data_IF_449076426891
#
_entry.id   IF_449076426891
#
_cell.length_a   1.000
_cell.length_b   1.000
_cell.length_c   1.000
_cell.angle_alpha   90.00
_cell.angle_beta   90.00
_cell.angle_gamma   90.00
#
_symmetry.space_group_name_H-M   'P 1'
#
loop_
_entity.id
_entity.type
_entity.pdbx_description
1 polymer ?
#
# COMPACT_ATOMS: atom_id res chain seq x y z
N UNK A 1 -16.08 36.34 13.63
CA UNK A 1 -14.72 34.74 12.93
C UNK A 1 -14.85 33.81 13.67
N UNK A 2 -15.08 32.51 12.81
CA UNK A 2 -15.83 31.32 12.82
C UNK A 2 -14.08 30.53 13.10
N UNK A 3 -14.28 30.28 14.28
CA UNK A 3 -13.37 29.07 14.39
C UNK A 3 -13.46 28.21 13.71
N UNK A 4 -12.59 27.94 12.79
CA UNK A 4 -12.50 26.26 11.80
C UNK A 4 -12.18 25.20 13.11
N UNK A 5 -12.49 24.83 13.88
CA UNK A 5 -12.17 23.43 14.75
C UNK A 5 -11.61 22.67 13.52
N UNK A 6 -10.51 22.55 13.22
CA UNK A 6 -9.49 21.71 12.30
C UNK A 6 -10.06 20.27 13.20
N UNK A 7 -10.91 19.47 12.49
CA UNK A 7 -10.99 17.82 13.28
C UNK A 7 -9.50 17.36 12.76
N UNK A 8 -8.97 16.88 14.15
CA UNK A 8 -7.98 16.06 13.61
C UNK A 8 -7.87 14.67 13.28
N UNK A 9 -7.60 14.47 11.89
CA UNK A 9 -7.93 13.22 11.21
C UNK A 9 -7.48 11.79 12.06
N UNK A 10 -8.00 11.00 12.63
CA UNK A 10 -7.43 9.98 13.15
C UNK A 10 -6.40 9.53 11.89
N UNK A 11 -5.43 9.63 12.21
CA UNK A 11 -4.19 8.76 11.04
C UNK A 11 -3.55 7.38 11.69
N UNK A 12 -3.39 6.72 10.64
CA UNK A 12 -2.44 5.04 10.83
C UNK A 12 -1.02 5.60 11.06
N UNK A 13 -0.17 5.32 12.19
CA UNK A 13 1.14 5.15 12.18
C UNK A 13 1.26 3.87 12.33
N UNK A 14 2.83 3.38 11.53
CA UNK A 14 3.32 2.39 12.28
C UNK A 14 5.27 2.66 12.83
N UNK A 15 5.17 2.57 13.99
CA UNK A 15 7.02 2.81 14.63
C UNK A 15 7.56 1.28 14.45
N UNK A 16 8.85 1.37 13.67
CA UNK A 16 9.86 0.27 13.45
C UNK A 16 11.23 0.89 13.81
N UNK A 17 11.82 -0.06 14.23
CA UNK A 17 13.02 0.20 14.55
C UNK A 17 14.09 -0.92 14.05
N UNK A 18 15.29 -0.54 13.79
CA UNK A 18 16.16 -1.34 12.95
C UNK A 18 17.72 -0.85 13.17
N UNK A 19 18.22 -1.77 13.79
CA UNK A 19 19.81 -1.15 14.12
C UNK A 19 19.70 0.03 15.06
N UNK A 20 20.47 0.79 14.62
CA UNK A 20 20.03 2.66 15.40
C UNK A 20 19.25 3.13 15.03
N UNK A 21 18.50 3.10 13.75
CA UNK A 21 17.40 3.91 13.18
C UNK A 21 16.11 3.83 13.41
N UNK A 22 15.55 4.74 13.97
CA UNK A 22 13.99 4.57 13.83
C UNK A 22 13.75 5.55 12.81
N UNK A 23 12.21 4.40 12.33
CA UNK A 23 11.24 4.55 11.27
C UNK A 23 10.05 5.03 11.70
N UNK A 24 9.13 5.97 11.15
CA UNK A 24 8.08 6.33 11.14
C UNK A 24 7.77 6.49 10.01
N UNK A 25 5.75 5.88 9.79
CA UNK A 25 4.99 5.26 8.65
C UNK A 25 3.69 5.80 8.74
N UNK A 26 3.52 7.34 8.11
CA UNK A 26 2.67 8.00 8.66
C UNK A 26 1.52 7.35 7.44
N UNK A 27 0.26 7.26 7.43
CA UNK A 27 -0.27 7.09 5.76
C UNK A 27 -0.68 7.95 6.10
N UNK A 28 -0.62 8.65 4.40
CA UNK A 28 -1.17 9.70 3.82
C UNK A 28 -2.02 9.76 2.81
N UNK A 29 -3.29 11.03 2.77
CA UNK A 29 -4.65 10.94 1.77
C UNK A 29 -3.72 11.12 0.58
N UNK A 30 -4.73 11.18 -0.74
CA UNK A 30 -4.24 11.26 -1.60
C UNK A 30 -3.41 12.45 -1.61
N UNK A 31 -4.19 13.86 -1.22
CA UNK A 31 -4.43 15.27 -1.55
C UNK A 31 -2.47 15.70 -0.84
N UNK A 32 -2.15 14.74 0.54
CA UNK A 32 -1.16 15.13 1.26
C UNK A 32 -0.20 14.38 0.59
N UNK A 33 -0.49 13.08 -0.34
CA UNK A 33 0.95 12.47 -1.22
C UNK A 33 1.43 13.55 -2.48
N UNK A 34 -0.18 14.14 -2.80
CA UNK A 34 0.08 14.70 -4.19
C UNK A 34 1.51 16.02 -3.81
N UNK A 35 0.35 16.98 -3.16
CA UNK A 35 1.33 18.04 -1.94
C UNK A 35 2.94 17.96 -1.95
N UNK A 36 2.93 16.47 -1.14
CA UNK A 36 4.56 16.47 -0.94
C UNK A 36 5.37 15.98 -2.30
N UNK A 37 4.88 15.44 -3.02
CA UNK A 37 5.08 14.89 -4.04
C UNK A 37 5.66 15.67 -5.04
N UNK A 38 5.12 16.96 -5.34
CA UNK A 38 6.03 18.03 -5.61
C UNK A 38 6.73 18.87 -5.25
N UNK A 39 7.07 18.27 -4.20
CA UNK A 39 8.27 19.44 -3.26
C UNK A 39 9.38 17.74 -2.92
N UNK A 40 9.20 16.90 -3.96
CA UNK A 40 10.19 15.75 -3.67
C UNK A 40 10.78 15.36 -5.11
N UNK A 41 12.13 14.85 -4.63
CA UNK A 41 12.89 14.22 -5.39
C UNK A 41 13.43 12.46 -6.10
N UNK A 42 12.57 12.69 -7.21
CA UNK A 42 12.70 10.30 -7.13
C UNK A 42 13.89 9.63 -7.04
N UNK A 43 13.95 9.11 -6.26
CA UNK A 43 14.97 7.74 -5.82
C UNK A 43 15.17 6.92 -6.71
N UNK A 44 16.28 6.47 -7.45
CA UNK A 44 16.36 5.07 -8.59
C UNK A 44 16.01 4.19 -7.83
N UNK A 45 15.41 3.44 -8.34
CA UNK A 45 15.37 1.43 -7.71
C UNK A 45 16.57 0.74 -7.63
N UNK A 46 16.77 -0.12 -7.03
CA UNK A 46 18.01 -1.29 -6.83
C UNK A 46 16.83 -2.25 -7.55
N UNK A 47 17.01 -1.99 -9.26
CA UNK A 47 16.52 -3.69 -9.76
C UNK A 47 16.91 -4.81 -9.13
N UNK A 48 18.04 -4.96 -8.59
CA UNK A 48 19.20 -6.34 -8.36
C UNK A 48 18.14 -6.88 -7.06
N UNK A 49 18.33 -5.50 -5.95
CA UNK A 49 17.82 -5.88 -4.52
C UNK A 49 16.24 -6.34 -4.97
N UNK A 50 15.87 -5.72 -6.04
CA UNK A 50 14.31 -6.46 -5.66
C UNK A 50 14.43 -7.43 -6.84
N UNK A 51 14.83 -7.80 -7.89
CA UNK A 51 15.03 -8.96 -7.73
C UNK A 51 15.74 -10.33 -7.20
N UNK A 52 16.49 -10.20 -6.23
CA UNK A 52 17.31 -10.87 -4.84
C UNK A 52 16.01 -11.22 -3.47
N UNK A 53 14.77 -9.82 -3.86
CA UNK A 53 13.84 -10.14 -2.69
C UNK A 53 13.10 -11.15 -3.57
N UNK A 54 12.71 -10.67 -4.87
CA UNK A 54 11.75 -11.95 -5.35
C UNK A 54 12.09 -13.37 -4.90
N UNK A 55 13.59 -13.64 -5.53
CA UNK A 55 14.10 -14.94 -5.64
C UNK A 55 14.61 -15.72 -4.58
N UNK A 56 14.66 -14.92 -3.31
CA UNK A 56 14.66 -15.07 -2.04
C UNK A 56 13.23 -15.89 -1.82
N UNK A 57 12.73 -15.14 -1.83
CA UNK A 57 11.14 -14.88 -1.71
C UNK A 57 10.20 -16.15 -1.93
N UNK A 58 10.37 -16.50 -3.45
CA UNK A 58 10.16 -18.51 -3.80
C UNK A 58 10.80 -19.12 -3.48
N UNK A 59 11.68 -19.59 -2.51
CA UNK A 59 12.01 -20.54 -1.34
C UNK A 59 11.59 -20.31 -0.16
N UNK A 60 11.03 -19.26 0.41
CA UNK A 60 10.23 -19.50 1.91
C UNK A 60 8.78 -20.04 1.86
N UNK A 61 8.34 -21.10 3.00
CA UNK A 61 7.20 -21.43 2.45
C UNK A 61 6.17 -20.59 3.21
N UNK A 62 6.49 -19.61 4.15
CA UNK A 62 6.05 -18.52 4.70
C UNK A 62 6.19 -17.18 3.87
N UNK A 63 5.99 -16.94 2.90
CA UNK A 63 6.12 -16.00 1.78
C UNK A 63 4.60 -15.57 1.79
N UNK A 64 5.02 -14.22 1.73
CA UNK A 64 3.08 -13.61 1.72
C UNK A 64 2.51 -13.31 0.14
N UNK A 65 1.72 -14.23 -0.36
CA UNK A 65 0.85 -13.92 -1.66
C UNK A 65 0.08 -12.29 -1.43
N UNK A 66 -0.30 -12.06 -3.00
CA UNK A 66 -0.34 -10.42 -2.87
C UNK A 66 -1.78 -10.07 -2.01
N UNK A 67 -2.77 -11.00 -1.61
CA UNK A 67 -3.89 -10.93 -1.32
C UNK A 67 -3.68 -10.54 0.86
N UNK A 68 -2.73 -11.83 0.78
CA UNK A 68 -2.21 -11.27 2.06
C UNK A 68 -1.48 -10.04 2.45
N UNK A 69 -0.81 -9.95 1.56
CA UNK A 69 -0.16 -8.37 1.20
C UNK A 69 -1.09 -7.29 1.52
N UNK A 70 -1.96 -7.44 0.88
CA UNK A 70 -2.84 -6.37 0.61
C UNK A 70 -4.03 -6.30 2.18
N UNK A 71 -4.38 -7.12 2.07
CA UNK A 71 -4.91 -7.43 3.31
C UNK A 71 -3.85 -6.68 5.03
N UNK A 72 -2.48 -7.48 5.16
CA UNK A 72 -2.05 -6.89 6.49
C UNK A 72 -1.76 -5.49 5.41
N UNK A 73 -1.63 -4.77 4.67
CA UNK A 73 -1.23 -3.47 4.54
C UNK A 73 -2.80 -3.01 4.64
N UNK A 74 -3.48 -3.15 4.40
CA UNK A 74 -4.74 -2.36 4.86
C UNK A 74 -5.37 -2.40 6.23
N UNK A 75 -4.39 -3.69 6.84
CA UNK A 75 -5.05 -3.54 8.86
C UNK A 75 -3.80 -2.38 8.98
N UNK A 76 -2.90 -2.46 8.85
CA UNK A 76 -1.87 -1.47 9.10
C UNK A 76 -2.69 0.10 9.00
N UNK A 77 -2.20 0.32 7.58
CA UNK A 77 -2.48 1.90 6.89
C UNK A 77 -3.80 1.86 6.83
N UNK A 78 -5.31 1.16 6.64
CA UNK A 78 -5.91 1.51 6.32
C UNK A 78 -6.37 1.41 4.68
N UNK A 79 -8.03 1.74 4.59
CA UNK A 79 -8.28 1.61 2.81
C UNK A 79 -7.41 1.92 2.27
N UNK A 80 -7.07 1.32 1.11
CA UNK A 80 -5.91 1.44 -0.51
C UNK A 80 -6.44 2.92 -0.79
N UNK A 81 -5.58 3.68 -1.41
CA UNK A 81 -5.61 4.49 -2.64
C UNK A 81 -5.90 4.30 -4.16
N UNK A 82 -6.58 4.99 -4.79
CA UNK A 82 -6.54 4.93 -6.02
C UNK A 82 -5.07 6.01 -6.47
N UNK A 83 -3.86 5.58 -6.93
CA UNK A 83 -2.93 6.05 -7.12
C UNK A 83 -1.80 5.50 -8.07
N UNK A 84 -2.89 4.54 -8.49
CA UNK A 84 -1.99 3.31 -9.07
C UNK A 84 -2.40 3.14 -10.68
N UNK A 85 -1.88 2.50 -11.66
CA UNK A 85 -2.65 2.10 -12.91
C UNK A 85 -3.20 0.76 -12.63
N UNK A 86 -4.95 0.96 -12.85
CA UNK A 86 -5.88 0.24 -12.43
C UNK A 86 -5.74 -1.19 -13.88
N UNK A 87 -5.41 -1.45 -14.43
CA UNK A 87 -4.75 -2.33 -15.50
C UNK A 87 -3.27 -2.97 -15.20
N UNK A 88 -2.69 -2.46 -14.73
CA UNK A 88 -1.34 -3.18 -13.95
C UNK A 88 -1.02 -2.92 -12.40
N UNK A 89 -1.78 -3.05 -11.79
CA UNK A 89 -2.22 -2.81 -10.03
C UNK A 89 -3.53 -2.48 -9.84
N UNK A 90 -3.45 -2.56 -8.57
CA UNK A 90 -4.76 -3.16 -7.88
C UNK A 90 -4.85 -2.23 -6.21
N UNK A 91 -3.62 -1.83 -6.01
CA UNK A 91 -3.70 -1.09 -4.39
C UNK A 91 -2.07 -0.33 -3.82
N UNK A 92 -2.36 0.78 -3.51
CA UNK A 92 -1.79 1.87 -3.81
C UNK A 92 -1.81 2.34 -2.09
N UNK A 93 -0.38 2.04 -1.15
CA UNK A 93 -0.40 2.66 0.07
C UNK A 93 0.18 4.09 0.39
N UNK A 94 0.01 5.02 -0.47
CA UNK A 94 1.25 6.19 0.37
C UNK A 94 1.51 6.73 1.75
N UNK A 95 2.38 6.84 1.90
CA UNK A 95 3.00 6.96 3.30
C UNK A 95 4.32 8.02 3.32
N UNK A 96 4.41 8.92 4.74
CA UNK A 96 5.48 9.49 4.83
C UNK A 96 6.14 8.85 5.52
N UNK A 97 7.63 8.78 5.17
CA UNK A 97 8.38 7.92 5.81
C UNK A 97 9.21 8.63 6.61
N UNK A 98 9.25 8.92 7.70
CA UNK A 98 10.31 9.68 8.71
C UNK A 98 11.32 8.61 9.40
N UNK A 99 12.96 8.76 8.72
CA UNK A 99 14.34 8.29 9.11
C UNK A 99 14.59 9.45 9.98
N UNK A 100 14.54 8.85 11.40
CA UNK A 100 15.21 9.58 12.52
C UNK A 100 16.57 8.58 12.64
N UNK A 101 17.68 9.67 12.89
CA UNK A 101 19.14 9.10 12.74
C UNK A 101 19.83 10.38 13.66
N UNK A 102 21.34 9.86 13.93
CA UNK A 102 21.63 11.31 14.83
C UNK A 102 21.43 12.56 14.24
N UNK A 103 21.80 12.69 12.81
CA UNK A 103 21.63 13.79 12.30
C UNK A 103 19.89 14.76 11.83
N UNK A 104 19.07 13.86 12.69
CA UNK A 104 18.22 14.72 13.06
C UNK A 104 17.32 13.68 12.27
N UNK A 105 15.87 13.84 11.89
CA UNK A 105 14.18 13.78 11.26
C UNK A 105 14.87 13.90 9.54
N UNK A 106 14.82 13.24 8.71
CA UNK A 106 14.35 12.90 7.62
C UNK A 106 13.53 12.62 7.17
N UNK A 107 12.88 13.12 5.63
CA UNK A 107 11.51 13.43 5.51
C UNK A 107 11.58 12.32 4.01
N UNK A 108 10.86 11.54 3.89
CA UNK A 108 10.48 10.62 2.16
C UNK A 108 9.26 10.30 2.50
N UNK A 109 8.92 10.73 1.66
CA UNK A 109 7.26 10.10 0.41
C UNK A 109 7.86 8.18 -0.04
N UNK A 110 7.19 7.44 0.20
CA UNK A 110 7.19 6.39 0.24
C UNK A 110 5.59 5.91 -0.59
N UNK A 111 5.90 5.30 -1.57
CA UNK A 111 4.16 4.57 -2.66
C UNK A 111 4.56 3.03 -2.27
N UNK A 112 3.89 2.08 -1.42
CA UNK A 112 3.85 1.18 -1.41
C UNK A 112 2.59 0.47 -2.09
N UNK A 113 3.07 -0.08 -3.73
CA UNK A 113 1.63 -0.79 -4.82
C UNK A 113 2.32 -1.81 -5.58
N UNK A 114 1.32 -2.47 -5.66
CA UNK A 114 1.49 -3.80 -6.83
C UNK A 114 1.73 -3.12 -8.43
N UNK A 115 2.18 -3.67 -8.88
CA UNK A 115 2.82 -3.53 -10.26
C UNK A 115 3.37 -4.83 -10.87
N UNK A 116 2.07 -5.19 -11.63
CA UNK A 116 1.83 -6.64 -12.65
C UNK A 116 2.52 -7.87 -11.61
N UNK A 117 1.91 -8.19 -10.72
CA UNK A 117 1.77 -8.87 -9.90
C UNK A 117 2.46 -8.85 -8.76
N UNK A 118 3.68 -8.16 -8.24
CA UNK A 118 4.67 -7.90 -7.91
C UNK A 118 4.41 -6.75 -6.71
N UNK A 119 4.89 -6.29 -5.37
CA UNK A 119 5.02 -5.49 -4.97
C UNK A 119 6.50 -4.36 -4.69
N UNK A 120 6.45 -3.05 -5.00
CA UNK A 120 6.55 -2.19 -4.79
C UNK A 120 6.80 -0.97 -3.98
N UNK A 121 8.56 -0.52 -3.79
CA UNK A 121 8.57 0.62 -3.10
C UNK A 121 9.24 2.02 -3.70
N UNK A 122 8.24 2.64 -4.37
CA UNK A 122 9.08 3.85 -4.55
C UNK A 122 9.01 5.28 -3.93
N UNK A 123 10.61 5.43 -3.73
CA UNK A 123 11.06 6.70 -2.61
C UNK A 123 11.23 7.75 -3.16
N UNK A 124 10.74 8.74 -2.51
CA UNK A 124 11.38 10.37 -2.85
C UNK A 124 11.62 11.16 -1.75
N UNK A 125 12.89 11.79 -1.59
CA UNK A 125 13.23 12.86 -0.53
C UNK A 125 12.44 13.63 -0.85
N UNK A 126 11.73 14.32 0.31
CA UNK A 126 11.12 15.24 0.21
C UNK A 126 11.72 16.72 0.45
N UNK A 127 12.03 17.50 -0.28
CA UNK A 127 12.46 19.26 0.43
C UNK A 127 11.57 19.79 0.91
N UNK A 128 11.88 20.02 1.98
CA UNK A 128 10.98 20.83 3.00
C UNK A 128 11.27 22.46 2.87
N UNK A 129 12.28 23.24 1.80
CA UNK A 129 11.94 24.81 1.36
C UNK A 129 11.99 24.06 -0.26
N UNK A 130 10.96 24.58 -0.88
CA UNK A 130 11.12 24.81 -2.56
C UNK A 130 11.78 25.55 -3.38
N UNK A 131 13.07 24.79 -3.12
CA UNK A 131 14.05 25.21 -4.28
C UNK A 131 13.93 25.78 -5.36
N UNK A 132 13.34 27.06 -6.01
CA UNK A 132 12.97 27.03 -7.54
C UNK A 132 14.03 26.39 -8.37
N UNK A 133 13.88 25.42 -9.31
CA UNK A 133 14.77 25.07 -10.43
C UNK A 133 14.91 23.87 -10.17
N UNK A 134 14.77 22.50 -9.43
CA UNK A 134 15.06 21.46 -9.29
C UNK A 134 14.33 20.71 -10.25
N UNK A 135 14.76 19.67 -10.87
CA UNK A 135 14.10 19.07 -11.93
C UNK A 135 13.66 18.06 -10.69
N UNK A 136 12.50 18.21 -10.78
CA UNK A 136 11.61 17.01 -9.96
C UNK A 136 11.38 15.60 -10.67
N UNK A 137 11.11 15.40 -11.94
CA UNK A 137 11.03 14.29 -12.94
C UNK A 137 12.19 13.49 -12.87
N UNK A 138 13.77 13.96 -12.76
CA UNK A 138 15.01 12.84 -12.78
C UNK A 138 14.73 12.36 -11.48
N UNK A 139 15.63 10.74 -12.01
CA UNK A 139 15.66 10.23 -11.02
C UNK A 139 16.73 10.09 -10.71
N UNK A 140 17.40 10.34 -9.21
CA UNK A 140 18.35 10.23 -8.55
C UNK A 140 18.70 9.16 -7.60
N UNK A 141 20.22 8.83 -7.84
CA UNK A 141 20.86 8.41 -6.41
C UNK A 141 20.41 8.38 -5.15
N UNK A 142 20.27 7.63 -4.44
CA UNK A 142 19.86 7.86 -2.62
C UNK A 142 21.30 9.08 -2.39
N UNK A 143 20.64 9.28 -1.21
CA UNK A 143 21.56 10.41 -0.36
C UNK A 143 22.18 9.72 0.65
N UNK A 144 23.63 9.40 0.11
CA UNK A 144 24.46 8.60 1.16
C UNK A 144 25.00 8.34 2.25
N UNK A 145 24.69 10.06 2.84
CA UNK A 145 24.50 10.67 4.19
C UNK A 145 23.36 10.72 4.79
N UNK A 146 22.13 10.56 4.36
CA UNK A 146 21.03 10.78 5.03
C UNK A 146 20.23 9.82 4.85
N UNK A 147 19.96 8.83 3.58
CA UNK A 147 19.68 7.36 3.86
C UNK A 147 20.14 6.74 2.40
N UNK A 148 21.25 5.74 3.06
CA UNK A 148 22.51 5.00 1.82
C UNK A 148 21.14 3.73 1.28
N UNK A 149 21.61 3.82 -0.29
CA UNK A 149 20.87 2.44 -0.96
C UNK A 149 21.20 1.22 0.03
N UNK A 150 22.18 1.05 0.93
CA UNK A 150 22.00 -0.14 2.24
C UNK A 150 21.42 0.38 3.09
N UNK A 151 21.09 1.51 3.80
CA UNK A 151 20.12 1.58 4.51
C UNK A 151 18.55 1.11 4.03
N UNK A 152 18.20 1.69 2.56
CA UNK A 152 17.19 1.71 2.35
C UNK A 152 17.04 0.02 1.78
N UNK A 153 17.68 -1.02 1.51
CA UNK A 153 17.57 -1.77 0.99
C UNK A 153 17.69 -2.79 2.52
N UNK A 154 18.27 -2.52 3.46
CA UNK A 154 18.01 -3.22 4.58
C UNK A 154 16.65 -2.70 5.05
N UNK A 155 16.09 -1.77 5.17
CA UNK A 155 14.63 -0.96 5.82
C UNK A 155 13.80 -2.03 5.07
N UNK A 156 13.84 -1.95 3.41
CA UNK A 156 12.49 -2.61 2.80
C UNK A 156 12.35 -4.31 3.14
N UNK A 157 13.85 -5.02 2.96
CA UNK A 157 14.33 -6.07 3.88
C UNK A 157 13.52 -6.16 5.04
N UNK A 158 13.28 -5.12 5.90
CA UNK A 158 13.01 -5.44 6.88
C UNK A 158 11.46 -5.24 7.28
N UNK A 159 11.21 -4.75 6.96
CA UNK A 159 9.54 -4.12 6.67
C UNK A 159 8.90 -5.01 6.02
N UNK A 160 9.02 -5.99 4.55
CA UNK A 160 8.77 -6.96 4.48
C UNK A 160 9.30 -7.91 5.28
N UNK A 161 9.85 -8.61 5.75
CA UNK A 161 9.67 -9.17 7.00
C UNK A 161 8.46 -9.16 7.99
N UNK A 162 8.85 -7.93 8.30
CA UNK A 162 7.68 -7.54 9.38
C UNK A 162 6.24 -7.39 9.05
N UNK A 163 5.71 -7.25 7.51
CA UNK A 163 4.62 -8.06 7.28
C UNK A 163 4.42 -9.78 7.65
N UNK A 164 5.51 -10.16 7.21
CA UNK A 164 5.31 -11.28 7.22
C UNK A 164 5.08 -11.50 8.29
N UNK A 165 6.00 -11.86 9.72
CA UNK A 165 5.51 -11.64 11.21
C UNK A 165 4.50 -11.46 11.43
N UNK A 166 3.74 -10.27 11.19
CA UNK A 166 2.90 -9.60 11.53
C UNK A 166 1.56 -9.92 11.29
N UNK A 167 1.81 -10.71 10.08
CA UNK A 167 0.33 -11.23 9.54
C UNK A 167 0.34 -12.59 10.08
N UNK A 168 1.17 -13.49 10.26
CA UNK A 168 1.34 -14.84 10.68
C UNK A 168 0.47 -14.79 12.16
N UNK A 169 0.98 -13.48 12.91
CA UNK A 169 0.49 -13.46 14.36
C UNK A 169 -0.93 -12.77 14.04
N UNK A 170 -1.73 -12.16 13.89
CA UNK A 170 -2.99 -11.85 13.83
C UNK A 170 -4.17 -12.61 12.01
N UNK A 171 -3.55 -13.41 11.44
CA UNK A 171 -4.38 -14.30 10.62
C UNK A 171 -5.32 -14.41 10.86
N UNK A 172 -5.58 -14.92 12.50
CA UNK A 172 -6.80 -15.71 12.74
C UNK A 172 -7.91 -14.77 13.37
N UNK A 173 -7.05 -13.59 13.41
CA UNK A 173 -8.15 -12.51 13.82
C UNK A 173 -8.65 -11.66 12.77
N UNK A 174 -7.80 -11.34 11.64
CA UNK A 174 -8.46 -11.11 10.85
C UNK A 174 -9.12 -11.67 9.82
N UNK A 175 -10.24 -11.64 9.99
CA UNK A 175 -11.23 -12.18 8.82
C UNK A 175 -11.90 -11.31 7.57
N UNK A 176 -11.21 -10.69 6.81
CA UNK A 176 -11.33 -10.08 5.63
C UNK A 176 -12.93 -10.64 5.04
N UNK A 177 -14.05 -9.55 4.57
CA UNK A 177 -14.86 -10.29 3.93
C UNK A 177 -14.37 -11.30 2.79
N UNK A 178 -15.21 -11.80 1.90
CA UNK A 178 -15.09 -12.18 0.62
C UNK A 178 -14.59 -11.41 -0.34
N UNK A 179 -13.53 -11.03 -1.03
CA UNK A 179 -13.15 -10.00 -2.11
C UNK A 179 -11.92 -10.98 -3.20
N UNK A 180 -12.25 -9.97 -4.50
CA UNK A 180 -11.42 -10.27 -5.25
C UNK A 180 -10.68 -8.81 -6.05
N UNK A 181 -8.95 -9.42 -6.46
CA UNK A 181 -8.56 -8.12 -6.32
C UNK A 181 -8.04 -8.30 -7.72
N UNK A 182 -7.50 -8.07 -9.28
CA UNK A 182 -7.70 -7.75 -10.52
C UNK A 182 -6.31 -7.24 -11.07
N UNK A 183 -5.61 -7.86 -12.10
CA UNK A 183 -4.19 -7.21 -12.09
C UNK A 183 -4.62 -7.34 -13.83
N UNK A 184 -5.30 -6.95 -14.73
CA UNK A 184 -5.82 -7.39 -16.10
C UNK A 184 -4.05 -7.54 -16.51
N UNK A 185 -3.37 -6.55 -17.02
CA UNK A 185 -2.12 -6.53 -17.80
C UNK A 185 -1.53 -7.91 -17.45
N UNK A 186 -1.65 -9.11 -16.55
CA UNK A 186 -0.54 -9.80 -16.32
C UNK A 186 -2.19 -11.75 -16.16
N UNK A 187 -2.91 -11.18 -16.58
CA UNK A 187 -4.36 -11.85 -15.89
C UNK A 187 -4.05 -12.59 -14.14
N UNK A 188 -3.76 -11.70 -13.77
CA UNK A 188 -4.06 -12.21 -11.89
C UNK A 188 -5.48 -11.89 -11.58
N UNK A 189 -5.59 -12.86 -10.87
CA UNK A 189 -6.84 -12.54 -9.52
C UNK A 189 -6.01 -13.12 -8.40
N UNK A 190 -6.21 -11.83 -7.32
CA UNK A 190 -6.23 -12.25 -6.03
C UNK A 190 -6.94 -12.22 -5.00
N UNK A 191 -7.27 -12.72 -3.84
CA UNK A 191 -8.21 -12.51 -3.58
C UNK A 191 -8.13 -13.16 -1.93
N UNK A 192 -9.60 -13.01 -1.30
CA UNK A 192 -10.20 -13.86 -0.03
C UNK A 192 -11.31 -14.89 -0.57
N UNK A 193 -11.40 -16.00 0.09
CA UNK A 193 -12.76 -16.72 -0.33
C UNK A 193 -12.59 -17.89 0.50
N UNK A 194 -13.96 -18.28 1.09
CA UNK A 194 -14.24 -19.41 1.80
C UNK A 194 -14.12 -19.68 3.09
N UNK A 195 -12.72 -18.83 3.18
CA UNK A 195 -11.69 -18.73 4.69
C UNK A 195 -9.86 -19.08 3.96
N UNK A 196 -9.97 -18.62 3.14
CA UNK A 196 -8.62 -18.64 2.14
C UNK A 196 -8.14 -17.53 1.28
N UNK A 197 -6.87 -17.11 1.26
CA UNK A 197 -6.60 -16.40 0.70
C UNK A 197 -5.86 -17.15 -0.82
N UNK A 198 -5.97 -16.65 -2.03
CA UNK A 198 -5.66 -16.85 -3.02
C UNK A 198 -4.81 -15.80 -3.85
N UNK A 199 -4.30 -16.66 -4.55
CA UNK A 199 -3.52 -15.62 -5.90
C UNK A 199 -2.99 -16.39 -6.86
N UNK A 200 -4.04 -16.32 -8.40
CA UNK A 200 -4.31 -17.49 -9.29
C UNK A 200 -3.31 -16.22 -10.77
N UNK A 201 -2.53 -16.74 -11.55
CA UNK A 201 -2.20 -15.86 -12.71
C UNK A 201 -3.06 -17.13 -13.85
N UNK A 202 -3.89 -16.68 -15.00
CA UNK A 202 -4.19 -17.23 -16.41
C UNK A 202 -3.27 -17.08 -17.31
N UNK A 203 -3.27 -18.12 -17.78
CA UNK A 203 -2.90 -18.46 -19.23
C UNK A 203 -3.27 -17.72 -20.73
N UNK A 204 -4.91 -17.40 -20.39
CA UNK A 204 -5.82 -17.00 -21.51
C UNK A 204 -6.55 -15.95 -20.91
N UNK A 205 -7.21 -14.91 -21.74
CA UNK A 205 -7.92 -13.75 -21.61
C UNK A 205 -9.31 -14.29 -21.25
N UNK A 206 -9.66 -15.64 -21.84
CA UNK A 206 -11.04 -16.38 -21.60
C UNK A 206 -10.84 -17.28 -20.20
N UNK A 207 -9.89 -18.07 -19.76
CA UNK A 207 -10.16 -18.57 -18.23
C UNK A 207 -10.09 -17.38 -17.22
N UNK A 208 -9.48 -16.10 -17.44
CA UNK A 208 -9.06 -15.45 -16.40
C UNK A 208 -10.78 -14.85 -16.73
N UNK A 209 -11.09 -14.41 -17.63
CA UNK A 209 -12.69 -13.59 -17.14
C UNK A 209 -13.84 -14.60 -17.21
N UNK A 210 -13.55 -16.07 -17.37
CA UNK A 210 -14.46 -17.15 -16.59
C UNK A 210 -14.20 -16.95 -15.25
N UNK A 211 -12.98 -16.94 -14.50
CA UNK A 211 -12.59 -16.87 -12.92
C UNK A 211 -13.44 -15.91 -12.25
N UNK A 212 -13.76 -14.33 -13.57
CA UNK A 212 -14.00 -13.13 -12.63
C UNK A 212 -15.60 -14.00 -12.31
N UNK A 213 -16.12 -14.08 -13.49
CA UNK A 213 -17.96 -14.34 -13.69
C UNK A 213 -18.07 -15.39 -12.78
N UNK A 214 -17.03 -16.12 -12.22
CA UNK A 214 -17.67 -16.91 -11.39
C UNK A 214 -17.74 -16.64 -9.95
N UNK A 215 -16.39 -15.63 -9.75
CA UNK A 215 -17.08 -15.49 -8.62
C UNK A 215 -18.13 -14.15 -8.69
N UNK A 216 -17.92 -13.42 -9.55
CA UNK A 216 -19.26 -12.90 -9.65
C UNK A 216 -20.90 -13.00 -9.13
N UNK A 217 -20.93 -14.31 -9.78
CA UNK A 217 -22.44 -14.85 -9.90
C UNK A 217 -22.62 -15.57 -8.46
N UNK A 218 -21.40 -16.04 -7.82
CA UNK A 218 -21.72 -17.41 -6.80
C UNK A 218 -21.28 -16.42 -5.36
N UNK A 219 -20.31 -15.56 -5.87
CA UNK A 219 -19.49 -14.85 -4.41
C UNK A 219 -20.85 -13.45 -4.81
N UNK A 220 -20.24 -13.05 -5.42
CA UNK A 220 -20.50 -11.59 -5.52
C UNK A 220 -22.15 -11.28 -5.35
N UNK A 221 -22.98 -12.39 -5.19
CA UNK A 221 -24.51 -12.48 -4.41
C UNK A 221 -24.56 -12.35 -3.29
N UNK A 222 -23.34 -12.56 -2.91
CA UNK A 222 -23.58 -12.54 -1.38
C UNK A 222 -23.17 -11.75 -0.63
N UNK A 223 -22.27 -10.78 -0.99
CA UNK A 223 -21.63 -9.45 -1.03
C UNK A 223 -22.63 -8.27 -1.10
N UNK A 224 -23.41 -8.75 -2.23
CA UNK A 224 -24.34 -7.16 -2.81
C UNK A 224 -25.43 -7.11 -2.10
N UNK A 225 -25.81 -8.16 -0.70
CA UNK A 225 -26.94 -8.06 -0.08
C UNK A 225 -27.01 -6.32 1.16
N UNK A 226 -26.41 -5.28 0.03
CA UNK A 226 -26.29 -4.13 0.97
C UNK A 226 -27.88 -3.73 0.85
N UNK A 227 -28.27 -2.93 1.95
CA UNK A 227 -29.68 -3.03 2.32
C UNK A 227 -29.76 -1.72 1.64
N UNK A 228 -29.73 -1.26 0.46
CA UNK A 228 -29.96 0.14 -0.05
C UNK A 228 -31.27 0.52 0.62
N UNK A 229 -32.40 -0.16 1.03
CA UNK A 229 -33.22 0.73 2.52
C UNK A 229 -32.66 0.87 3.54
N UNK A 230 -31.53 0.26 4.19
CA UNK A 230 -30.77 1.04 5.14
C UNK A 230 -29.98 2.36 5.41
N UNK A 231 -29.25 2.43 4.10
CA UNK A 231 -28.58 2.99 3.77
C UNK A 231 -29.60 4.41 3.16
N UNK A 232 -30.22 4.30 2.79
CA UNK A 232 -31.42 5.53 2.08
C UNK A 232 -32.08 6.49 3.81
N UNK A 233 -32.67 4.94 4.81
CA UNK A 233 -32.88 5.86 5.87
C UNK A 233 -32.07 5.73 6.57
N UNK A 234 -30.86 5.91 6.60
CA UNK A 234 -29.68 7.02 6.93
C UNK A 234 -29.58 8.24 6.64
N UNK A 235 -29.45 8.01 5.24
CA UNK A 235 -29.23 9.40 4.47
C UNK A 235 -29.99 10.45 4.97
N UNK A 236 -31.82 9.77 4.57
CA UNK A 236 -32.90 10.24 5.02
C UNK A 236 -33.46 10.73 6.63
N UNK A 237 -32.97 10.09 7.65
CA UNK A 237 -33.02 10.47 8.45
C UNK A 237 -32.27 11.86 8.89
N UNK A 238 -31.27 11.88 8.88
CA UNK A 238 -30.08 12.94 9.01
C UNK A 238 -31.05 14.60 8.24
N UNK A 239 -31.76 14.36 7.86
CA UNK A 239 -32.80 15.26 7.40
C UNK A 239 -33.92 16.01 8.14
N UNK A 240 -34.10 15.24 9.68
CA UNK A 240 -34.92 15.76 10.46
C UNK A 240 -35.11 16.38 12.03
N UNK A 241 -33.54 16.65 11.96
CA UNK A 241 -33.18 17.45 13.34
C UNK A 241 -32.59 19.15 13.00
N UNK A 242 -33.70 19.73 12.77
CA UNK A 242 -33.61 21.11 12.46
C UNK A 242 -34.93 22.14 13.30
#
# INVERSE_FOLDING_TARGET
MRQVVKQVKQRCKLDLHHADIEYQMWRLDKSEYEKLRENSLPITDDFRFYLELYLSDRQREDRLNLAEIFVILEWIFGESSNLFDDWKGSFCFPVLLVVKKEIGSLYYLMSIYDHRGSVYFSLYRILENSIYGYETQRLREPFEFEFSRQEINCFLSYFYDYLAGYFQSIRDIILPQNFIKKIDSNLIIYGYKNGEYFEDQYDSEDSYQEAIRFFEEVDGILLKRTDINAILQEITNESSER
#
